data_IF_974765459228
#
_entry.id   IF_974765459228
#
_cell.length_a   1.000
_cell.length_b   1.000
_cell.length_c   1.000
_cell.angle_alpha   90.00
_cell.angle_beta   90.00
_cell.angle_gamma   90.00
#
_symmetry.space_group_name_H-M   'P 1'
#
loop_
_entity.id
_entity.type
_entity.pdbx_description
1 polymer ?
#
# COMPACT_ATOMS: atom_id res chain seq x y z
N UNK A 1 13.55 8.84 -10.41
CA UNK A 1 12.90 9.74 -9.72
C UNK A 1 11.92 8.50 -8.82
N UNK A 2 11.63 8.38 -7.34
CA UNK A 2 10.79 8.29 -6.97
C UNK A 2 9.47 7.68 -7.10
N UNK A 3 8.42 7.16 -7.06
CA UNK A 3 7.28 7.01 -7.58
C UNK A 3 6.63 7.93 -6.48
N UNK A 4 5.91 8.74 -7.50
CA UNK A 4 4.59 9.67 -6.57
C UNK A 4 4.03 8.92 -6.11
N UNK A 5 3.42 8.59 -4.26
CA UNK A 5 2.46 7.80 -3.66
C UNK A 5 1.42 8.27 -4.07
N UNK A 6 0.51 8.41 -5.26
CA UNK A 6 -0.66 9.25 -5.27
C UNK A 6 -1.87 9.01 -4.47
N UNK A 7 -1.09 8.24 -3.41
CA UNK A 7 -2.23 7.87 -2.27
C UNK A 7 -2.44 8.82 -1.22
N UNK A 8 -3.34 9.64 -0.94
CA UNK A 8 -3.92 10.49 0.22
C UNK A 8 -3.65 10.15 1.55
N UNK A 9 -3.19 8.82 1.55
CA UNK A 9 -2.41 8.19 2.87
C UNK A 9 -3.96 7.90 3.66
N UNK A 10 -3.96 6.79 4.92
CA UNK A 10 -5.04 6.39 5.74
C UNK A 10 -4.83 6.71 6.97
N UNK A 11 -6.15 8.05 7.62
CA UNK A 11 -5.91 7.93 8.85
C UNK A 11 -6.17 7.11 9.96
N UNK A 12 -5.40 7.44 10.78
CA UNK A 12 -5.47 6.03 11.80
C UNK A 12 -5.45 7.26 13.32
N UNK A 13 -6.39 6.68 13.88
CA UNK A 13 -6.45 7.52 15.52
C UNK A 13 -5.93 5.89 15.92
N UNK A 14 -4.81 6.28 16.72
CA UNK A 14 -4.63 5.54 18.17
C UNK A 14 -4.87 5.94 19.03
N UNK A 15 -5.47 6.04 19.69
CA UNK A 15 -5.74 6.55 21.08
C UNK A 15 -5.56 8.34 21.45
N UNK A 16 -6.11 8.71 22.41
CA UNK A 16 -5.66 10.02 23.02
C UNK A 16 -5.61 11.08 22.05
N UNK A 17 -6.92 11.32 21.14
CA UNK A 17 -6.53 12.36 20.22
C UNK A 17 -5.38 12.28 19.05
N UNK A 18 -4.34 11.29 19.10
CA UNK A 18 -3.17 11.22 18.04
C UNK A 18 -3.64 10.38 16.79
N UNK A 19 -4.15 11.27 15.75
CA UNK A 19 -4.19 10.74 14.49
C UNK A 19 -2.91 10.56 13.54
N UNK A 20 -2.51 9.48 13.25
CA UNK A 20 -1.52 9.52 12.34
C UNK A 20 -1.99 8.86 11.11
N UNK A 21 -0.56 9.52 9.80
CA UNK A 21 -0.86 8.92 8.76
C UNK A 21 -0.49 7.51 7.91
N UNK A 22 -1.06 6.63 7.67
CA UNK A 22 -0.04 5.66 6.57
C UNK A 22 -0.61 5.30 5.45
N UNK A 23 0.79 5.23 4.89
CA UNK A 23 0.39 5.39 3.32
C UNK A 23 0.77 3.77 2.77
N UNK A 24 0.59 3.64 1.55
CA UNK A 24 0.39 2.81 0.55
C UNK A 24 -0.72 1.86 1.17
N UNK A 25 -1.46 1.89 1.36
CA UNK A 25 -2.60 1.17 1.49
C UNK A 25 -3.24 0.61 0.03
N UNK A 26 -2.83 1.17 -0.40
CA UNK A 26 -3.77 0.86 -1.81
C UNK A 26 -4.91 1.58 -2.26
N UNK A 27 -5.41 1.44 -4.08
CA UNK A 27 -6.68 1.78 -3.88
C UNK A 27 -7.83 0.65 -3.22
N UNK A 28 -9.44 1.02 -3.48
CA UNK A 28 -10.27 0.18 -3.24
C UNK A 28 -10.53 -1.22 -4.25
N UNK A 29 -9.79 -0.97 -5.40
CA UNK A 29 -9.48 -1.84 -6.56
C UNK A 29 -8.37 -3.10 -6.20
N UNK A 30 -7.89 -2.66 -5.38
CA UNK A 30 -6.61 -3.48 -4.81
C UNK A 30 -7.78 -4.57 -3.87
N UNK A 31 -7.89 -4.10 -2.74
CA UNK A 31 -8.88 -4.63 -2.01
C UNK A 31 -9.26 -5.90 -2.31
N UNK A 32 -10.15 -5.49 -3.29
CA UNK A 32 -11.11 -6.26 -4.07
C UNK A 32 -10.98 -7.05 -5.09
N UNK A 33 -9.50 -6.79 -5.65
CA UNK A 33 -8.68 -7.47 -6.07
C UNK A 33 -8.08 -9.34 -5.13
N UNK A 34 -7.78 -8.63 -3.95
CA UNK A 34 -7.57 -9.36 -3.73
C UNK A 34 -8.39 -10.16 -2.42
N UNK A 35 -9.74 -10.19 -2.96
CA UNK A 35 -11.14 -10.98 -2.14
C UNK A 35 -11.23 -10.05 -1.09
N UNK A 36 -10.90 -8.88 -0.30
CA UNK A 36 -11.30 -8.35 0.73
C UNK A 36 -11.99 -6.78 0.37
N UNK A 37 -13.20 -6.44 1.48
CA UNK A 37 -13.80 -5.21 1.22
C UNK A 37 -13.04 -4.24 1.57
N UNK A 38 -12.68 -2.82 1.03
CA UNK A 38 -11.80 -1.77 1.43
C UNK A 38 -12.60 -1.49 2.59
N UNK A 39 -11.08 -0.36 3.41
CA UNK A 39 -11.28 0.18 5.09
C UNK A 39 -12.15 1.00 5.04
N UNK A 40 -13.14 1.26 5.43
CA UNK A 40 -14.10 1.65 6.08
C UNK A 40 -14.04 3.03 7.57
N UNK A 41 -14.57 4.20 7.25
CA UNK A 41 -14.30 4.84 8.67
C UNK A 41 -15.22 4.18 9.82
N UNK A 42 -14.10 3.99 10.65
CA UNK A 42 -14.91 3.25 12.06
C UNK A 42 -13.92 2.00 11.93
N UNK A 43 -13.30 1.69 10.99
CA UNK A 43 -12.95 0.40 11.45
C UNK A 43 -11.55 -0.30 12.17
N UNK A 44 -11.94 -1.03 13.16
CA UNK A 44 -10.90 -1.78 14.08
C UNK A 44 -10.03 -2.17 13.40
N UNK A 45 -8.53 -1.88 13.47
CA UNK A 45 -7.62 -2.13 12.25
C UNK A 45 -6.10 -2.00 12.74
N UNK A 46 -5.43 -3.07 12.94
CA UNK A 46 -4.14 -3.46 13.09
C UNK A 46 -3.22 -3.33 11.96
N UNK A 47 -2.57 -2.48 12.03
CA UNK A 47 -1.82 -1.92 11.04
C UNK A 47 0.31 -2.31 11.02
N UNK A 48 0.72 -2.96 10.40
CA UNK A 48 2.53 -3.37 10.63
C UNK A 48 3.17 -2.70 9.45
N UNK A 49 3.53 -1.97 9.79
CA UNK A 49 4.21 -0.35 8.82
C UNK A 49 5.50 -0.22 8.98
N UNK A 50 6.27 0.27 7.97
CA UNK A 50 7.54 0.78 7.93
C UNK A 50 7.80 2.00 8.53
N UNK A 51 8.40 2.44 8.85
CA UNK A 51 9.38 4.37 8.96
C UNK A 51 10.46 3.89 7.79
N UNK A 52 9.88 4.60 6.57
CA UNK A 52 10.98 5.05 5.68
C UNK A 52 11.18 6.97 5.89
N UNK A 53 12.56 6.75 5.80
CA UNK A 53 13.12 8.15 5.95
C UNK A 53 13.09 8.32 4.48
N UNK A 54 13.16 9.80 3.78
CA UNK A 54 13.15 10.12 2.58
C UNK A 54 14.88 11.00 2.41
N UNK A 55 15.07 11.17 1.26
CA UNK A 55 16.75 11.45 0.62
C UNK A 55 16.58 12.79 1.53
N UNK A 56 15.51 13.85 1.50
CA UNK A 56 15.63 14.95 2.26
C UNK A 56 16.19 14.49 3.93
N UNK A 57 16.22 13.10 4.50
CA UNK A 57 16.36 13.03 5.78
C UNK A 57 15.17 13.37 6.90
N UNK A 58 14.65 14.29 6.38
CA UNK A 58 13.49 14.31 6.99
C UNK A 58 12.19 14.55 7.33
N UNK A 59 11.80 14.40 6.08
CA UNK A 59 10.30 13.83 5.98
C UNK A 59 10.48 12.09 6.07
N UNK A 60 9.62 11.94 7.00
CA UNK A 60 9.12 10.21 7.23
C UNK A 60 7.81 9.80 7.18
N UNK A 61 7.78 8.65 6.91
CA UNK A 61 6.22 7.78 6.70
C UNK A 61 6.31 6.99 6.97
N UNK A 62 4.90 6.63 7.20
CA UNK A 62 4.54 4.91 7.37
C UNK A 62 3.96 4.24 6.01
N UNK A 63 4.93 3.22 6.04
CA UNK A 63 4.35 2.94 4.64
C UNK A 63 3.30 1.03 5.23
N UNK A 64 2.66 1.25 4.76
CA UNK A 64 1.85 -0.28 5.38
C UNK A 64 2.63 -1.64 4.85
N UNK A 65 2.24 -2.53 5.57
CA UNK A 65 3.33 -3.81 4.60
C UNK A 65 1.72 -4.63 5.07
N UNK A 66 1.48 -5.43 5.91
CA UNK A 66 0.16 -6.23 6.72
C UNK A 66 -0.93 -5.21 7.07
N UNK A 67 -1.92 -5.42 6.52
CA UNK A 67 -3.50 -5.09 7.27
C UNK A 67 -4.26 -6.35 7.66
N UNK A 68 -4.49 -6.09 9.06
CA UNK A 68 -5.36 -7.02 9.84
C UNK A 68 -6.57 -6.32 9.84
N UNK A 69 -7.82 -6.61 9.91
CA UNK A 69 -9.29 -6.36 9.93
C UNK A 69 -9.94 -7.43 9.85
N UNK A 70 -10.66 -7.13 11.19
CA UNK A 70 -11.90 -8.90 11.76
C UNK A 70 -10.86 -10.01 12.01
N UNK A 71 -9.76 -10.01 12.43
CA UNK A 71 -8.97 -10.87 12.20
C UNK A 71 -8.41 -11.97 11.08
N UNK A 72 -8.52 -11.00 9.99
CA UNK A 72 -7.64 -11.24 8.73
C UNK A 72 -6.64 -10.71 8.36
N UNK A 73 -5.57 -11.22 8.43
CA UNK A 73 -4.33 -10.60 7.87
C UNK A 73 -4.33 -10.38 6.57
N UNK A 74 -4.29 -9.01 5.78
CA UNK A 74 -4.09 -8.82 4.70
C UNK A 74 -2.88 -8.40 4.24
N UNK A 75 -2.40 -8.83 3.11
CA UNK A 75 -0.64 -8.66 2.86
C UNK A 75 -0.83 -8.25 1.77
N UNK A 76 -0.31 -6.89 1.89
CA UNK A 76 0.04 -5.93 0.98
C UNK A 76 1.30 -5.43 0.01
N UNK A 77 2.45 -6.13 0.56
CA UNK A 77 3.64 -6.12 -0.06
C UNK A 77 4.21 -7.35 -0.14
N UNK A 78 5.16 -8.00 -1.11
CA UNK A 78 5.83 -9.14 -0.89
C UNK A 78 7.05 -9.09 -0.38
N UNK A 79 7.74 -10.03 0.08
CA UNK A 79 9.10 -10.44 0.42
C UNK A 79 9.67 -9.33 0.35
N UNK A 80 9.91 -8.99 -1.18
CA UNK A 80 10.60 -7.73 -1.57
C UNK A 80 10.21 -6.20 -1.03
N UNK A 81 9.55 -6.18 -0.41
CA UNK A 81 8.33 -4.91 0.10
C UNK A 81 7.87 -3.95 -1.06
N UNK A 82 7.87 -4.83 -2.42
CA UNK A 82 7.17 -4.17 -3.37
C UNK A 82 5.75 -4.26 -3.04
N UNK A 83 4.84 -3.17 -3.66
CA UNK A 83 3.66 -3.48 -3.65
C UNK A 83 2.93 -4.41 -4.34
N UNK A 84 1.59 -5.62 -3.86
CA UNK A 84 1.24 -6.39 -4.55
C UNK A 84 0.43 -5.86 -6.20
N UNK A 85 0.48 -4.96 -6.17
CA UNK A 85 -0.35 -4.11 -7.24
C UNK A 85 0.56 -3.46 -8.17
N UNK A 86 1.65 -3.31 -8.32
CA UNK A 86 2.85 -3.68 -9.10
C UNK A 86 3.27 -4.78 -10.14
N UNK A 87 2.70 -5.96 -9.42
CA UNK A 87 3.46 -6.99 -10.13
C UNK A 87 2.41 -7.62 -11.09
N UNK A 88 1.28 -6.87 -11.34
CA UNK A 88 0.37 -7.23 -12.32
C UNK A 88 -1.01 -7.77 -11.89
N UNK A 89 -1.24 -8.11 -10.49
CA UNK A 89 -2.26 -8.32 -10.01
C UNK A 89 -4.05 -7.29 -10.69
N UNK A 90 -3.99 -6.08 -11.58
CA UNK A 90 -4.66 -5.48 -11.83
C UNK A 90 -4.28 -4.98 -13.68
N UNK A 91 -4.61 -5.80 -14.23
CA UNK A 91 -4.62 -5.83 -15.43
C UNK A 91 -4.87 -4.72 -16.25
N UNK A 92 -4.10 -3.39 -16.17
CA UNK A 92 -3.97 -2.40 -16.88
C UNK A 92 -2.48 -2.49 -17.52
N UNK A 93 -2.00 -3.13 -19.19
CA UNK A 93 -0.68 -2.80 -19.70
C UNK A 93 0.21 -3.71 -18.92
N UNK A 94 0.13 -4.80 -19.09
CA UNK A 94 1.50 -5.87 -19.48
C UNK A 94 1.57 -5.38 -21.24
N UNK A 95 2.30 -4.55 -21.33
CA UNK A 95 3.15 -4.44 -22.43
C UNK A 95 3.76 -5.56 -22.44
N UNK A 96 3.53 -6.33 -22.88
CA UNK A 96 4.33 -7.63 -23.23
C UNK A 96 5.50 -6.77 -24.20
N UNK A 97 6.77 -6.84 -23.20
CA UNK A 97 8.42 -6.67 -24.03
C UNK A 97 8.41 -8.33 -24.49
N UNK A 98 7.52 -8.38 -25.69
CA UNK A 98 8.11 -9.27 -26.55
C UNK A 98 9.58 -8.74 -26.60
N UNK A 99 10.53 -9.62 -26.61
CA UNK A 99 11.86 -8.93 -26.75
C UNK A 99 12.48 -8.59 -28.53
N UNK A 100 11.48 -8.19 -29.63
CA UNK A 100 12.13 -7.75 -30.09
C UNK A 100 12.24 -6.36 -30.62
N UNK A 101 13.51 -6.08 -29.58
CA UNK A 101 14.32 -4.51 -30.44
C UNK A 101 14.34 -4.60 -31.66
N UNK A 102 13.64 -4.12 -32.64
CA UNK A 102 13.97 -3.71 -34.01
C UNK A 102 15.23 -3.21 -34.27
N UNK A 103 15.47 -4.57 -34.89
CA UNK A 103 17.08 -3.67 -35.49
C UNK A 103 17.21 -2.12 -36.63
#
# INVERSE_FOLDING_TARGET
ALPAIGDPGLKVDIGDGVIITVYGTGSSMVWEALGYEPLDVGDEVSIAAYEVTFSDGITKKLIAATVTVGGQLITLRDADGRPVWRGGIMGAGQRLHDGSCLQ
#
